data_IF_843240890860
#
_entry.id   IF_843240890860
#
_cell.length_a   1.000
_cell.length_b   1.000
_cell.length_c   1.000
_cell.angle_alpha   90.00
_cell.angle_beta   90.00
_cell.angle_gamma   90.00
#
_symmetry.space_group_name_H-M   'P 1'
#
loop_
_entity.id
_entity.type
_entity.pdbx_description
1 polymer ?
#
# COMPACT_ATOMS: atom_id res chain seq x y z
N UNK A 1 -1.40 8.20 -19.19
CA UNK A 1 -0.22 8.98 -17.99
C UNK A 1 -0.90 8.97 -16.48
N UNK A 2 -0.31 8.23 -15.61
CA UNK A 2 -0.84 8.43 -14.14
C UNK A 2 -0.52 10.09 -13.95
N UNK A 3 -2.24 10.77 -13.92
CA UNK A 3 -1.64 11.94 -13.48
C UNK A 3 -1.86 12.67 -12.31
N UNK A 4 -1.24 12.05 -11.14
CA UNK A 4 -0.98 11.98 -9.78
C UNK A 4 -2.21 12.29 -8.97
N UNK A 5 -3.54 11.73 -9.81
CA UNK A 5 -4.73 11.86 -9.04
C UNK A 5 -5.05 11.12 -8.08
N UNK A 6 -4.06 10.05 -8.36
CA UNK A 6 -4.11 9.18 -6.97
C UNK A 6 -3.35 9.68 -5.79
N UNK A 7 -2.75 10.13 -5.87
CA UNK A 7 -2.14 10.61 -4.67
C UNK A 7 -2.45 11.60 -4.00
N UNK A 8 -3.19 12.46 -5.11
CA UNK A 8 -4.15 13.92 -4.05
C UNK A 8 -5.31 13.11 -3.97
N UNK A 9 -5.85 12.05 -4.06
CA UNK A 9 -6.97 11.41 -2.96
C UNK A 9 -6.64 10.42 -2.51
N UNK A 10 -5.36 10.15 -2.08
CA UNK A 10 -4.60 9.43 -1.20
C UNK A 10 -4.35 10.22 -0.04
N UNK A 11 -3.66 11.39 0.03
CA UNK A 11 -3.66 12.49 0.63
C UNK A 11 -4.55 13.12 1.08
N UNK A 12 -5.36 13.08 0.48
CA UNK A 12 -7.10 13.52 0.84
C UNK A 12 -7.76 13.15 1.56
N UNK A 13 -8.01 11.64 1.70
CA UNK A 13 -8.15 10.79 2.39
C UNK A 13 -7.81 10.26 3.69
N UNK A 14 -5.94 10.39 3.55
CA UNK A 14 -5.25 10.50 4.99
C UNK A 14 -5.39 11.68 5.82
N UNK A 15 -5.83 13.25 5.02
CA UNK A 15 -5.77 14.29 5.51
C UNK A 15 -7.09 13.84 6.91
N UNK A 16 -8.18 13.38 5.51
CA UNK A 16 -9.77 13.38 6.27
C UNK A 16 -9.18 12.80 7.58
N UNK A 17 -8.56 11.00 7.20
CA UNK A 17 -8.81 9.56 8.53
C UNK A 17 -8.45 10.17 9.56
N UNK A 18 -7.40 11.71 9.43
CA UNK A 18 -6.28 11.70 10.28
C UNK A 18 -6.94 13.30 11.23
N UNK A 19 -7.66 13.76 10.83
CA UNK A 19 -8.49 14.85 11.12
C UNK A 19 -9.65 14.16 12.19
N UNK A 20 -9.90 13.01 11.37
CA UNK A 20 -11.05 12.07 12.17
C UNK A 20 -10.75 11.93 13.79
N UNK A 21 -9.12 10.81 13.12
CA UNK A 21 -8.84 10.68 14.24
C UNK A 21 -8.14 11.60 15.67
N UNK A 22 -7.76 12.64 15.16
CA UNK A 22 -7.75 14.06 15.95
C UNK A 22 -8.63 14.49 16.69
N UNK A 23 -9.81 14.45 15.78
CA UNK A 23 -11.52 14.78 16.43
C UNK A 23 -11.46 13.92 17.41
N UNK A 24 -11.40 12.64 17.53
CA UNK A 24 -11.85 11.77 18.27
C UNK A 24 -11.08 11.71 19.70
N UNK A 25 -9.67 11.84 19.28
CA UNK A 25 -8.61 12.00 20.53
C UNK A 25 -8.42 13.24 21.34
N UNK A 26 -9.27 14.50 20.29
CA UNK A 26 -9.56 15.73 21.32
C UNK A 26 -10.81 15.60 22.20
N UNK A 27 -11.58 14.95 22.02
CA UNK A 27 -13.48 14.13 21.93
C UNK A 27 -12.92 13.68 23.61
N UNK A 28 -12.25 12.61 23.47
CA UNK A 28 -11.77 11.49 24.33
C UNK A 28 -11.37 11.60 25.08
N UNK A 29 -10.14 12.97 24.90
CA UNK A 29 -8.46 13.17 25.77
C UNK A 29 -8.23 12.01 25.98
N UNK A 30 -8.27 11.12 25.21
CA UNK A 30 -7.63 9.65 25.50
C UNK A 30 -7.15 9.29 23.91
N UNK A 31 -5.93 8.51 23.27
CA UNK A 31 -5.61 7.55 22.42
C UNK A 31 -6.35 6.86 22.01
N UNK A 32 -6.91 6.39 21.24
CA UNK A 32 -7.87 5.14 21.00
C UNK A 32 -7.42 4.12 20.65
N UNK A 33 -7.03 3.13 21.42
CA UNK A 33 -6.49 1.45 21.80
C UNK A 33 -7.17 0.82 20.52
N UNK A 34 -6.35 0.19 20.39
CA UNK A 34 -6.14 -1.17 19.43
C UNK A 34 -7.24 -1.93 19.34
N UNK A 35 -7.92 -2.02 20.89
CA UNK A 35 -8.93 -2.89 21.30
C UNK A 35 -10.24 -2.32 21.33
N UNK A 36 -10.17 -0.94 21.07
CA UNK A 36 -11.68 -0.07 20.90
C UNK A 36 -12.04 0.09 20.26
N UNK A 37 -13.51 0.16 19.99
CA UNK A 37 -14.48 -0.36 18.64
C UNK A 37 -13.82 0.87 17.47
N UNK A 38 -13.47 2.59 17.70
CA UNK A 38 -12.64 3.15 16.91
C UNK A 38 -11.20 2.56 16.24
N UNK A 39 -10.34 2.42 17.07
CA UNK A 39 -9.04 1.82 16.83
C UNK A 39 -8.96 0.59 16.39
N UNK A 40 -9.85 -0.85 16.89
CA UNK A 40 -10.16 -1.87 15.96
C UNK A 40 -10.73 -1.70 14.99
N UNK A 41 -11.70 -0.86 13.75
CA UNK A 41 -12.47 -0.53 13.15
C UNK A 41 -11.04 -0.09 11.78
N UNK A 42 -10.07 0.99 12.60
CA UNK A 42 -9.41 1.34 11.44
C UNK A 42 -8.07 -0.04 11.29
N UNK A 43 -7.81 -0.67 12.02
CA UNK A 43 -7.19 -1.67 12.04
C UNK A 43 -7.73 -2.92 10.96
N UNK A 44 -8.87 -3.40 11.17
CA UNK A 44 -9.96 -4.37 10.21
C UNK A 44 -9.83 -3.50 8.47
N UNK A 45 -10.13 -2.77 8.65
CA UNK A 45 -10.55 -1.32 7.68
C UNK A 45 -9.14 -1.24 6.39
N UNK A 46 -8.08 -0.97 7.31
CA UNK A 46 -7.04 -0.92 6.83
C UNK A 46 -6.18 -1.89 6.33
N UNK A 47 -6.27 -2.97 7.08
CA UNK A 47 -5.71 -4.37 6.33
C UNK A 47 -6.58 -5.13 5.35
N UNK A 48 -7.72 -4.45 5.08
CA UNK A 48 -8.81 -4.96 4.18
C UNK A 48 -7.93 -4.06 2.75
N UNK A 49 -8.27 -3.02 3.10
CA UNK A 49 -7.32 -2.04 1.71
C UNK A 49 -6.32 -2.88 1.21
N UNK A 50 -5.29 -3.04 2.42
CA UNK A 50 -3.55 -3.92 2.03
C UNK A 50 -3.53 -5.01 1.60
N UNK A 51 -4.74 -5.90 1.93
CA UNK A 51 -5.45 -6.92 1.10
C UNK A 51 -5.73 -6.71 -0.50
N UNK A 52 -6.49 -5.46 -0.39
CA UNK A 52 -7.28 -5.26 -1.77
C UNK A 52 -5.99 -5.01 -2.69
N UNK A 53 -4.71 -4.39 -2.21
CA UNK A 53 -3.55 -3.66 -2.88
C UNK A 53 -2.78 -4.50 -3.41
N UNK A 54 -2.91 -5.65 -2.81
CA UNK A 54 -1.78 -7.50 -3.07
C UNK A 54 -2.76 -7.72 -3.95
N UNK A 55 -4.21 -8.23 -3.61
CA UNK A 55 -4.38 -9.26 -4.61
C UNK A 55 -5.33 -8.61 -5.58
N UNK A 56 -5.95 -8.04 -5.92
CA UNK A 56 -6.52 -6.70 -6.99
C UNK A 56 -5.76 -6.81 -8.22
N UNK A 57 -4.69 -6.07 -7.77
CA UNK A 57 -3.92 -5.60 -9.13
C UNK A 57 -3.03 -7.29 -9.58
N UNK A 58 -2.46 -8.24 -8.68
CA UNK A 58 -1.81 -9.21 -9.15
C UNK A 58 -3.34 -10.18 -9.89
N UNK A 59 -4.60 -10.03 -9.46
CA UNK A 59 -5.69 -11.06 -10.17
C UNK A 59 -5.83 -10.29 -11.50
N UNK A 60 -5.62 -8.93 -11.25
CA UNK A 60 -6.05 -8.20 -12.55
C UNK A 60 -4.81 -8.43 -13.88
N UNK A 61 -3.92 -8.43 -13.16
CA UNK A 61 -2.49 -8.67 -14.21
C UNK A 61 -2.81 -10.07 -14.85
N UNK A 62 -3.54 -10.83 -14.10
CA UNK A 62 -3.34 -12.84 -14.21
C UNK A 62 -3.82 -12.94 -15.51
N UNK A 63 -5.45 -12.12 -15.05
CA UNK A 63 -6.77 -12.62 -16.01
C UNK A 63 -6.59 -11.60 -16.94
N UNK A 64 -6.98 -12.74 -18.17
CA UNK A 64 -6.66 -11.73 -19.42
C UNK A 64 -8.00 -11.75 -20.16
N UNK A 65 -9.01 -12.77 -19.75
CA UNK A 65 -9.60 -12.84 -20.04
C UNK A 65 -10.71 -11.89 -19.58
N UNK A 66 -11.17 -11.24 -18.75
CA UNK A 66 -12.01 -10.26 -17.93
C UNK A 66 -11.92 -8.90 -18.33
N UNK A 67 -12.69 -8.43 -19.06
CA UNK A 67 -12.91 -6.04 -19.31
C UNK A 67 -13.26 -5.98 -17.95
N UNK A 68 -12.19 -6.33 -17.34
CA UNK A 68 -11.84 -5.27 -15.95
C UNK A 68 -11.27 -3.84 -16.24
N UNK A 69 -11.78 -3.21 -17.26
CA UNK A 69 -11.73 -1.86 -17.27
C UNK A 69 -9.93 -1.50 -17.84
N UNK A 70 -9.34 -0.67 -17.52
CA UNK A 70 -8.18 -0.17 -18.06
C UNK A 70 -7.15 -0.76 -16.97
N UNK A 71 -6.25 -0.62 -17.44
CA UNK A 71 -4.87 -1.49 -16.64
C UNK A 71 -4.27 -0.28 -15.66
N UNK A 72 -4.14 0.88 -16.44
CA UNK A 72 -3.66 2.13 -15.35
C UNK A 72 -4.74 2.55 -14.00
N UNK A 73 -6.08 2.14 -14.57
CA UNK A 73 -6.79 2.47 -13.46
C UNK A 73 -7.15 1.29 -12.04
N UNK A 74 -6.69 0.26 -12.16
CA UNK A 74 -5.85 -0.66 -11.57
C UNK A 74 -4.58 -0.61 -10.80
N UNK A 75 -3.84 0.48 -11.82
CA UNK A 75 -2.35 0.64 -10.42
C UNK A 75 -2.03 2.00 -10.06
N UNK A 76 -3.78 2.47 -10.59
CA UNK A 76 -3.82 4.32 -9.74
C UNK A 76 -4.70 3.67 -8.62
N UNK A 77 -5.74 2.62 -8.27
CA UNK A 77 -6.49 1.88 -7.26
C UNK A 77 -5.43 1.24 -6.44
N UNK A 78 -4.45 0.44 -7.26
CA UNK A 78 -3.24 0.11 -6.20
C UNK A 78 -2.58 0.96 -4.97
N UNK A 79 -2.02 1.90 -5.90
CA UNK A 79 -1.32 2.66 -5.07
C UNK A 79 -1.88 3.62 -4.14
N UNK A 80 -3.21 4.20 -4.68
CA UNK A 80 -4.41 4.58 -3.16
C UNK A 80 -4.72 3.59 -2.46
N UNK A 81 -5.10 2.25 -2.69
CA UNK A 81 -5.55 1.60 -1.34
C UNK A 81 -3.98 0.91 -0.70
N UNK A 82 -2.82 0.98 -1.23
CA UNK A 82 -1.39 0.97 -0.76
C UNK A 82 -0.73 2.14 -0.26
N UNK A 83 -1.30 2.91 -0.22
CA UNK A 83 -1.16 4.44 1.13
C UNK A 83 -2.43 4.48 2.01
N UNK A 84 -3.52 4.89 1.82
CA UNK A 84 -4.94 4.63 3.07
C UNK A 84 -4.71 3.17 3.56
N UNK A 85 -4.47 2.25 3.02
CA UNK A 85 -4.70 1.13 4.17
C UNK A 85 -3.33 1.17 5.17
N UNK A 86 -2.38 1.15 4.49
CA UNK A 86 -0.74 1.34 5.72
C UNK A 86 -0.97 3.08 6.77
N UNK A 87 -1.73 3.80 6.30
CA UNK A 87 -2.02 4.94 7.03
C UNK A 87 -2.91 4.88 7.92
N UNK A 88 -4.06 3.87 8.36
CA UNK A 88 -4.84 3.70 9.12
C UNK A 88 -4.52 2.64 9.81
N UNK A 89 -3.51 1.49 9.24
CA UNK A 89 -3.00 0.27 9.83
C UNK A 89 -1.94 1.22 11.24
N UNK A 90 -1.56 2.27 10.78
CA UNK A 90 -0.37 3.02 11.75
C UNK A 90 -1.26 3.55 12.78
N UNK A 91 -2.38 4.07 12.25
CA UNK A 91 -3.03 4.60 13.30
C UNK A 91 -3.56 3.89 14.56
N UNK A 92 -4.00 2.67 14.15
CA UNK A 92 -4.19 1.42 14.69
C UNK A 92 -3.40 1.00 16.06
N UNK A 93 -2.11 1.27 15.55
CA UNK A 93 -1.28 0.93 16.34
C UNK A 93 -0.87 1.85 17.92
N UNK A 94 -1.95 2.88 17.73
CA UNK A 94 -1.58 3.81 19.06
C UNK A 94 -0.46 4.08 19.58
N UNK A 95 0.45 4.56 18.65
CA UNK A 95 1.90 4.96 18.41
C UNK A 95 2.55 3.71 19.56
N UNK A 96 1.84 2.48 19.54
CA UNK A 96 2.94 1.34 20.21
C UNK A 96 3.17 0.65 19.63
N UNK A 97 4.58 0.58 18.95
CA UNK A 97 5.38 -0.10 17.92
C UNK A 97 6.41 -1.32 19.04
N UNK A 98 5.80 -2.31 19.63
CA UNK A 98 6.17 -3.39 20.15
C UNK A 98 6.13 -4.94 19.91
N UNK A 99 7.08 -5.25 19.82
CA UNK A 99 6.87 -7.37 19.44
C UNK A 99 6.41 -7.20 17.75
N UNK A 100 5.49 -8.16 17.83
CA UNK A 100 4.93 -8.86 16.29
C UNK A 100 4.10 -7.06 15.83
N UNK A 101 3.30 -6.19 16.15
CA UNK A 101 2.89 -5.25 16.09
C UNK A 101 4.35 -4.31 15.64
N UNK A 102 5.32 -3.92 15.98
CA UNK A 102 6.34 -3.47 15.36
C UNK A 102 7.00 -3.57 14.57
N UNK A 103 7.50 -4.97 14.06
CA UNK A 103 7.70 -5.52 12.98
C UNK A 103 6.71 -5.67 11.80
N UNK A 104 5.51 -5.50 12.01
CA UNK A 104 4.67 -5.52 11.10
C UNK A 104 4.66 -3.84 10.85
N UNK A 105 4.71 -3.16 11.76
CA UNK A 105 4.50 -1.73 11.50
C UNK A 105 5.82 -1.13 10.49
N UNK A 106 7.05 -1.54 10.84
CA UNK A 106 8.38 -1.45 9.90
C UNK A 106 8.28 -2.09 8.42
N UNK A 107 7.88 -3.21 8.47
CA UNK A 107 7.85 -3.39 6.93
C UNK A 107 6.84 -2.83 6.56
N UNK A 108 5.46 -2.35 6.99
CA UNK A 108 4.39 -1.23 6.90
C UNK A 108 5.43 -0.05 6.09
N UNK A 109 5.94 0.63 6.74
CA UNK A 109 6.78 1.52 6.56
C UNK A 109 8.13 1.06 5.02
N UNK A 110 8.85 0.14 5.34
CA UNK A 110 9.31 -0.27 4.18
C UNK A 110 8.45 -0.04 2.68
N UNK A 111 7.65 -1.17 2.96
CA UNK A 111 6.75 -1.44 1.52
C UNK A 111 5.98 -0.32 1.17
N UNK A 112 6.11 0.84 1.99
CA UNK A 112 5.62 2.07 1.11
C UNK A 112 6.14 2.95 0.68
N UNK A 113 7.75 3.01 0.93
CA UNK A 113 8.96 3.77 0.69
C UNK A 113 9.55 2.73 -0.76
N UNK A 114 9.14 1.59 -0.61
CA UNK A 114 9.56 0.69 -1.74
C UNK A 114 8.65 1.08 -2.92
N UNK A 115 7.48 1.25 -2.61
CA UNK A 115 6.21 1.48 -3.83
C UNK A 115 6.60 3.11 -4.54
N UNK A 116 6.84 3.67 -3.41
CA UNK A 116 7.41 5.06 -4.36
C UNK A 116 8.20 5.48 -5.10
N UNK A 117 9.43 4.05 -4.78
CA UNK A 117 10.57 4.07 -5.97
C UNK A 117 10.16 3.27 -7.10
N UNK A 118 9.16 2.65 -6.62
CA UNK A 118 8.63 1.94 -7.72
C UNK A 118 7.67 2.53 -8.54
N UNK A 119 7.18 3.70 -8.32
CA UNK A 119 6.25 4.45 -9.17
C UNK A 119 7.20 5.66 -9.64
N UNK A 120 8.20 6.24 -8.72
CA UNK A 120 9.33 6.87 -9.48
C UNK A 120 9.62 6.65 -10.52
N UNK A 121 10.13 4.90 -10.49
CA UNK A 121 11.26 4.46 -11.70
C UNK A 121 9.86 4.56 -13.19
N UNK A 122 8.43 3.87 -12.44
CA UNK A 122 7.29 3.68 -13.65
C UNK A 122 7.07 4.59 -14.28
N UNK A 123 6.58 6.28 -13.44
CA UNK A 123 6.81 7.37 -14.08
C UNK A 123 8.28 7.82 -15.29
N UNK A 124 8.97 7.36 -15.11
CA UNK A 124 10.40 7.64 -15.90
C UNK A 124 10.78 7.31 -17.17
N UNK A 125 9.95 5.99 -17.14
CA UNK A 125 9.95 5.02 -18.36
C UNK A 125 9.37 5.43 -19.60
N UNK A 126 9.79 6.02 -20.44
CA UNK A 126 9.21 6.29 -21.94
C UNK A 126 7.67 5.19 -22.20
N UNK A 127 6.91 5.81 -22.84
CA UNK A 127 6.18 4.69 -22.68
C UNK A 127 5.51 5.37 -24.38
N UNK A 128 6.11 4.49 -25.62
CA UNK A 128 5.51 4.88 -27.03
C UNK A 128 3.89 4.89 -26.91
N UNK A 129 3.02 6.17 -26.78
CA UNK A 129 2.10 6.41 -26.81
C UNK A 129 1.40 6.15 -28.44
N UNK A 130 2.25 6.14 -29.42
CA UNK A 130 2.20 6.26 -30.88
C UNK A 130 2.75 5.07 -31.36
N UNK A 131 3.10 4.20 -32.36
CA UNK A 131 3.46 3.98 -33.22
C UNK A 131 4.44 4.92 -34.01
N UNK A 132 4.70 6.10 -33.70
CA UNK A 132 5.60 6.15 -33.90
C UNK A 132 6.49 6.11 -32.97
N UNK A 133 7.73 5.45 -33.65
CA UNK A 133 9.23 5.41 -33.32
C UNK A 133 9.70 6.61 -32.93
N UNK A 134 10.17 6.81 -31.92
CA UNK A 134 10.94 8.19 -31.95
C UNK A 134 12.04 7.93 -32.14
N UNK A 135 11.98 8.53 -33.46
CA UNK A 135 13.62 8.82 -34.57
C UNK A 135 14.00 10.01 -33.45
N UNK A 136 15.05 9.83 -33.07
CA UNK A 136 15.99 10.29 -32.38
C UNK A 136 16.25 10.54 -30.74
N UNK A 137 16.44 9.71 -29.62
CA UNK A 137 17.14 10.61 -28.78
C UNK A 137 17.14 9.66 -27.27
N UNK A 138 16.03 8.93 -27.43
CA UNK A 138 15.71 7.86 -25.87
C UNK A 138 16.94 6.47 -26.60
N UNK A 139 18.26 6.59 -26.28
CA UNK A 139 18.73 5.09 -26.40
C UNK A 139 18.01 4.28 -25.68
N UNK A 140 18.17 3.04 -27.03
CA UNK A 140 17.35 2.04 -26.42
C UNK A 140 18.32 1.04 -25.13
N UNK A 141 19.32 1.84 -24.82
CA UNK A 141 19.91 1.51 -23.63
C UNK A 141 19.21 2.12 -22.16
N UNK A 142 18.61 3.31 -22.59
CA UNK A 142 18.03 4.00 -21.45
C UNK A 142 16.27 3.31 -20.95
N UNK A 143 15.45 2.73 -22.27
CA UNK A 143 15.04 1.80 -21.92
C UNK A 143 14.77 0.79 -21.46
N UNK A 144 16.14 -0.22 -21.86
CA UNK A 144 16.91 -1.26 -20.99
C UNK A 144 16.87 -1.20 -19.63
N UNK A 145 17.60 0.24 -19.35
CA UNK A 145 17.83 0.24 -18.10
C UNK A 145 16.41 0.46 -17.31
N UNK A 146 15.84 1.02 -17.51
CA UNK A 146 14.53 1.49 -17.22
C UNK A 146 13.67 -0.26 -16.68
N UNK A 147 13.65 -1.01 -17.70
CA UNK A 147 13.19 -2.57 -17.95
C UNK A 147 14.16 -3.13 -16.74
N UNK A 148 15.35 -2.87 -16.59
CA UNK A 148 16.55 -3.36 -15.62
C UNK A 148 15.97 -2.99 -13.98
N UNK A 149 15.29 -1.91 -13.86
CA UNK A 149 15.29 -1.11 -12.78
C UNK A 149 14.20 -1.62 -12.16
N UNK A 150 13.31 -1.74 -13.28
CA UNK A 150 11.78 -2.21 -12.42
C UNK A 150 11.40 -3.49 -12.65
N UNK A 151 12.72 -4.50 -13.12
CA UNK A 151 12.78 -5.80 -12.53
C UNK A 151 13.09 -6.04 -11.09
N UNK A 152 14.58 -5.29 -11.01
CA UNK A 152 15.36 -5.48 -9.61
C UNK A 152 14.15 -5.10 -8.47
N UNK A 153 13.34 -4.09 -9.16
CA UNK A 153 12.73 -3.61 -7.59
C UNK A 153 11.68 -4.24 -7.62
N UNK A 154 10.96 -5.64 -8.84
CA UNK A 154 9.89 -6.60 -8.02
C UNK A 154 10.63 -7.34 -7.48
N UNK A 155 11.97 -7.82 -7.54
CA UNK A 155 12.45 -9.01 -6.90
C UNK A 155 12.48 -8.61 -5.56
N UNK A 156 12.31 -7.30 -5.04
CA UNK A 156 12.62 -6.81 -3.65
C UNK A 156 11.50 -6.38 -2.85
N UNK A 157 10.36 -5.99 -3.53
CA UNK A 157 9.00 -4.80 -3.26
C UNK A 157 8.49 -6.46 -3.15
N UNK A 158 8.23 -7.33 -4.09
CA UNK A 158 7.33 -8.74 -3.38
C UNK A 158 7.22 -9.14 -2.96
N UNK A 159 9.07 -9.74 -2.27
CA UNK A 159 9.35 -10.55 -0.87
C UNK A 159 8.93 -9.49 0.29
N UNK A 160 9.01 -8.41 0.31
CA UNK A 160 8.94 -7.33 1.36
C UNK A 160 6.97 -7.33 1.73
N UNK A 161 6.73 -7.15 0.72
CA UNK A 161 5.12 -7.12 0.73
C UNK A 161 4.72 -8.56 1.17
N UNK A 162 5.39 -10.40 0.65
CA UNK A 162 5.06 -11.02 1.59
C UNK A 162 5.28 -11.10 3.21
N UNK A 163 6.47 -11.18 3.50
CA UNK A 163 7.04 -10.45 4.30
C UNK A 163 6.07 -10.24 5.37
N UNK A 164 5.57 -8.46 4.70
CA UNK A 164 4.32 -8.09 5.52
C UNK A 164 3.22 -8.83 5.99
N UNK A 165 2.86 -9.52 4.85
CA UNK A 165 1.83 -10.23 5.17
C UNK A 165 1.13 -11.50 6.03
N UNK A 166 2.48 -11.76 6.08
CA UNK A 166 3.09 -12.99 7.02
C UNK A 166 2.60 -12.52 8.22
N UNK A 167 3.75 -11.60 8.61
CA UNK A 167 3.89 -10.65 10.01
C UNK A 167 2.30 -10.29 10.26
N UNK A 168 1.51 -9.92 9.24
CA UNK A 168 -0.23 -9.35 9.38
C UNK A 168 -0.85 -10.46 10.18
N UNK A 169 -0.83 -11.86 9.37
CA UNK A 169 -1.53 -12.58 10.20
C UNK A 169 -1.32 -13.33 10.70
N UNK A 170 0.54 -13.54 11.26
CA UNK A 170 0.84 -14.10 12.56
C UNK A 170 -0.10 -12.65 13.87
N UNK A 171 0.23 -12.09 13.51
CA UNK A 171 -0.16 -10.69 14.46
C UNK A 171 -1.59 -10.68 14.60
N UNK A 172 -2.56 -11.17 14.18
CA UNK A 172 -3.82 -11.03 14.14
C UNK A 172 -4.36 -12.61 14.34
N UNK A 173 -3.51 -13.11 13.79
CA UNK A 173 -3.96 -15.10 14.72
C UNK A 173 -3.45 -15.11 16.32
N UNK A 174 -2.19 -14.65 16.18
CA UNK A 174 -1.89 -14.36 17.80
C UNK A 174 -3.10 -13.00 18.88
N UNK A 175 -3.47 -12.41 18.33
CA UNK A 175 -4.29 -11.14 18.39
C UNK A 175 -5.72 -12.21 18.97
N UNK A 176 -6.03 -13.19 18.25
CA UNK A 176 -7.27 -13.79 17.95
C UNK A 176 -6.72 -14.63 19.36
N UNK A 177 -5.91 -15.72 19.42
CA UNK A 177 -5.37 -16.60 20.03
C UNK A 177 -5.90 -16.11 21.67
N UNK A 178 -5.15 -15.07 22.03
CA UNK A 178 -5.12 -14.50 22.85
C UNK A 178 -6.27 -14.06 23.67
N UNK A 179 -7.09 -13.07 22.45
CA UNK A 179 -8.47 -12.82 23.24
C UNK A 179 -9.12 -14.00 23.18
N UNK A 180 -8.79 -15.22 22.77
CA UNK A 180 -9.62 -15.83 22.52
C UNK A 180 -9.77 -17.19 24.07
N UNK A 181 -8.37 -17.57 24.62
CA UNK A 181 -7.99 -18.90 24.98
C UNK A 181 -7.41 -18.29 26.09
N UNK A 182 -7.11 -17.08 26.62
CA UNK A 182 -6.43 -16.64 27.66
C UNK A 182 -6.61 -15.12 28.43
N UNK A 183 -8.10 -14.80 27.89
CA UNK A 183 -9.04 -14.55 28.72
C UNK A 183 -9.52 -14.98 30.25
#
# INVERSE_FOLDING_TARGET
MLRGKELWLAMLAAILIGALYGAVVMLTKEIPSAADLFGHSLGILGFILMLMTELLYSLRKRSRSARWGRMSSWLEFHIFTGLVGPFMVLLHTSWKFNGLAGISTLFTVIIVISGFVGRYIYTRVPRTTDGMIIEGTLSEAALRQARRLMALWHTVHIPIGMALFVAAFVHIGAALYYATFLK
#
